data_IF_145663659522
#
_entry.id   IF_145663659522
#
_cell.length_a   1.000
_cell.length_b   1.000
_cell.length_c   1.000
_cell.angle_alpha   90.00
_cell.angle_beta   90.00
_cell.angle_gamma   90.00
#
_symmetry.space_group_name_H-M   'P 1'
#
loop_
_entity.id
_entity.type
_entity.pdbx_description
1 polymer ?
#
# COMPACT_ATOMS: atom_id res chain seq x y z
N UNK A 1 46.11 21.74 27.54
CA UNK A 1 44.92 21.61 27.57
C UNK A 1 44.58 20.52 27.60
N UNK A 2 45.18 19.51 27.16
CA UNK A 2 44.92 17.83 26.17
C UNK A 2 44.84 17.24 27.49
N UNK A 3 45.88 17.29 28.79
CA UNK A 3 46.12 16.45 29.87
C UNK A 3 45.41 17.22 31.16
N UNK A 4 44.81 18.49 30.72
CA UNK A 4 43.55 19.04 31.72
C UNK A 4 42.27 18.55 31.25
N UNK A 5 41.93 18.31 29.98
CA UNK A 5 40.64 17.76 29.48
C UNK A 5 40.86 16.18 30.08
N UNK A 6 41.85 15.29 29.99
CA UNK A 6 41.94 14.17 30.07
C UNK A 6 41.58 13.64 31.36
N UNK A 7 42.57 14.32 32.77
CA UNK A 7 42.08 14.33 34.04
C UNK A 7 41.02 14.88 33.94
N UNK A 8 39.82 15.75 33.86
CA UNK A 8 38.78 15.86 34.20
C UNK A 8 37.38 15.22 33.34
N UNK A 9 37.77 14.25 32.22
CA UNK A 9 36.90 13.42 31.91
C UNK A 9 36.79 11.87 31.76
N UNK A 10 38.32 11.67 32.46
CA UNK A 10 38.52 10.04 32.66
C UNK A 10 39.28 9.52 30.95
N UNK A 11 40.10 8.87 31.32
CA UNK A 11 40.31 7.77 29.72
C UNK A 11 39.70 7.54 29.09
N UNK A 12 38.39 7.09 29.55
CA UNK A 12 37.80 6.13 29.14
C UNK A 12 36.64 7.44 27.74
N UNK A 13 36.90 8.55 27.36
CA UNK A 13 35.92 9.38 26.65
C UNK A 13 37.37 10.21 25.63
N UNK A 14 38.49 9.20 25.09
CA UNK A 14 39.17 9.43 24.49
C UNK A 14 38.76 9.95 23.32
N UNK A 15 38.24 9.40 22.47
CA UNK A 15 37.53 9.78 21.24
C UNK A 15 36.60 11.73 21.63
N UNK A 16 35.87 11.88 22.33
CA UNK A 16 35.24 13.13 22.97
C UNK A 16 36.53 14.10 22.78
N UNK A 17 37.49 13.66 23.63
CA UNK A 17 38.78 14.36 24.15
C UNK A 17 39.33 15.09 22.44
N UNK A 18 39.55 13.86 21.23
CA UNK A 18 40.34 14.26 20.00
C UNK A 18 39.01 14.95 19.22
N UNK A 19 38.07 14.45 19.98
CA UNK A 19 36.75 15.85 19.01
C UNK A 19 36.50 17.12 19.30
N UNK A 20 37.26 17.21 20.92
CA UNK A 20 37.12 18.45 21.76
C UNK A 20 38.66 19.80 21.63
N UNK A 21 39.54 18.98 20.79
CA UNK A 21 40.78 19.40 20.66
C UNK A 21 41.06 19.91 19.15
N UNK A 22 40.52 18.81 18.51
CA UNK A 22 40.83 19.14 16.78
C UNK A 22 39.65 20.36 16.67
N UNK A 23 38.05 20.63 17.47
CA UNK A 23 37.44 21.73 17.04
C UNK A 23 37.76 22.49 18.19
N UNK A 24 38.42 22.82 19.09
CA UNK A 24 38.74 23.76 20.33
C UNK A 24 38.10 25.21 19.96
N UNK A 25 38.11 26.27 19.55
CA UNK A 25 37.79 27.22 18.69
C UNK A 25 36.50 27.20 18.45
N UNK A 26 35.86 26.40 17.90
CA UNK A 26 34.45 25.84 16.89
C UNK A 26 33.58 26.00 18.10
N UNK A 27 33.81 25.16 19.12
CA UNK A 27 33.27 24.43 19.67
C UNK A 27 33.48 25.80 21.37
N UNK A 28 34.00 26.17 21.47
CA UNK A 28 34.02 27.20 23.02
C UNK A 28 33.34 28.35 22.37
N UNK A 29 33.55 28.80 21.18
CA UNK A 29 32.62 30.02 20.13
C UNK A 29 31.15 29.42 19.83
N UNK A 30 31.09 28.62 19.59
CA UNK A 30 29.57 28.39 19.29
C UNK A 30 28.81 28.31 20.66
N UNK A 31 29.34 27.59 21.53
CA UNK A 31 29.23 27.09 23.04
C UNK A 31 28.52 28.63 23.42
N UNK A 32 30.18 29.41 23.51
CA UNK A 32 29.61 30.95 23.91
C UNK A 32 28.34 31.96 23.00
N UNK A 33 28.20 31.63 21.89
CA UNK A 33 27.50 32.87 21.07
C UNK A 33 26.04 31.55 21.61
N UNK A 34 25.98 30.00 21.35
CA UNK A 34 24.27 30.03 22.09
C UNK A 34 23.70 29.68 23.22
N UNK A 35 24.86 30.55 24.13
CA UNK A 35 25.08 30.54 25.64
C UNK A 35 24.04 32.28 26.01
N UNK A 36 24.29 33.08 24.92
CA UNK A 36 24.34 34.48 25.34
C UNK A 36 22.54 34.66 25.27
N UNK A 37 22.24 35.00 26.70
CA UNK A 37 20.92 35.34 26.78
C UNK A 37 20.47 36.71 26.14
N UNK A 38 20.86 37.31 25.81
CA UNK A 38 20.61 38.68 24.90
C UNK A 38 21.25 38.77 24.10
N UNK A 39 20.14 39.75 23.12
CA UNK A 39 21.07 40.04 22.18
C UNK A 39 22.61 41.29 21.96
N UNK A 40 22.54 42.07 22.87
CA UNK A 40 23.48 42.55 23.31
C UNK A 40 24.40 41.87 23.54
N UNK A 41 24.52 40.89 24.43
CA UNK A 41 25.78 39.82 24.56
C UNK A 41 26.29 39.28 23.75
N UNK A 42 25.32 38.44 22.83
CA UNK A 42 25.39 37.84 21.16
C UNK A 42 26.03 38.46 20.32
N UNK A 43 25.68 40.40 20.52
CA UNK A 43 26.59 41.05 19.67
C UNK A 43 28.01 41.13 19.92
N UNK A 44 28.39 41.41 21.39
CA UNK A 44 29.80 41.58 22.08
C UNK A 44 30.38 40.26 21.52
N UNK A 45 29.60 39.11 21.79
CA UNK A 45 30.41 37.26 21.69
C UNK A 45 30.75 37.80 20.26
N UNK A 46 30.06 38.19 19.49
CA UNK A 46 29.96 38.61 17.52
C UNK A 46 30.95 39.82 17.57
N UNK A 47 31.16 40.54 18.31
CA UNK A 47 32.74 41.53 17.99
C UNK A 47 33.98 41.05 18.55
N UNK A 48 33.86 40.20 19.49
CA UNK A 48 35.24 38.95 19.93
C UNK A 48 35.52 38.15 19.02
N UNK A 49 34.59 37.38 18.35
CA UNK A 49 34.57 36.46 17.51
C UNK A 49 35.60 37.05 16.32
N UNK A 50 35.06 38.59 15.48
CA UNK A 50 35.50 39.17 14.30
C UNK A 50 36.98 39.59 14.99
N UNK A 51 37.65 39.95 16.14
CA UNK A 51 38.94 39.79 16.56
C UNK A 51 39.89 38.65 16.53
N UNK A 52 39.29 37.72 15.94
CA UNK A 52 40.51 35.88 15.94
C UNK A 52 40.33 35.84 14.29
N UNK A 53 40.79 35.33 13.86
CA UNK A 53 41.35 35.20 12.32
C UNK A 53 40.47 33.94 12.11
N UNK A 54 40.67 32.98 12.66
CA UNK A 54 39.84 31.22 13.35
C UNK A 54 38.94 31.38 13.40
N UNK A 55 38.42 32.72 14.45
CA UNK A 55 36.54 32.63 15.31
C UNK A 55 35.77 33.58 13.96
N UNK A 56 36.73 34.40 13.11
CA UNK A 56 36.02 35.24 12.11
C UNK A 56 35.60 34.23 11.12
N UNK A 57 35.92 33.44 10.67
CA UNK A 57 35.92 32.48 9.56
C UNK A 57 34.86 31.41 9.91
N UNK A 58 34.37 31.12 11.41
CA UNK A 58 33.41 30.57 11.70
C UNK A 58 32.20 31.12 11.83
N UNK A 59 31.95 32.50 12.29
CA UNK A 59 31.43 33.61 11.87
C UNK A 59 30.09 33.91 10.71
N UNK A 60 31.51 33.84 9.98
CA UNK A 60 30.87 33.73 8.55
C UNK A 60 30.29 32.63 8.23
N UNK A 61 30.99 31.58 8.19
CA UNK A 61 29.93 29.75 7.79
C UNK A 61 28.70 29.76 9.02
N UNK A 62 28.01 30.71 9.91
CA UNK A 62 26.97 30.77 10.91
C UNK A 62 26.23 31.51 10.28
N UNK A 63 26.68 32.93 9.86
CA UNK A 63 26.17 34.01 9.42
C UNK A 63 25.36 33.12 7.38
N UNK A 64 26.17 32.43 6.82
CA UNK A 64 25.57 31.80 6.00
C UNK A 64 24.65 31.11 6.11
N UNK A 65 24.87 30.22 7.21
CA UNK A 65 23.57 29.22 7.15
C UNK A 65 22.77 29.94 7.86
N UNK A 66 22.20 30.81 8.55
CA UNK A 66 21.35 31.76 9.29
C UNK A 66 20.58 32.55 8.24
N UNK A 67 21.38 32.92 7.05
CA UNK A 67 20.71 33.44 5.95
C UNK A 67 19.84 32.93 5.19
N UNK A 68 20.26 30.98 5.03
CA UNK A 68 19.65 30.11 4.54
C UNK A 68 18.52 29.73 5.15
N UNK A 69 18.82 29.63 6.53
CA UNK A 69 17.42 29.52 7.33
C UNK A 69 16.12 30.81 7.47
N UNK A 70 16.61 31.66 7.22
CA UNK A 70 15.75 32.95 6.94
C UNK A 70 15.02 32.99 5.87
N UNK A 71 16.33 32.12 4.52
CA UNK A 71 15.25 32.49 3.33
C UNK A 71 14.29 31.25 3.76
N UNK A 72 14.67 30.24 3.92
CA UNK A 72 13.93 29.12 3.89
C UNK A 72 12.37 29.36 4.87
N UNK A 73 12.51 29.92 5.96
CA UNK A 73 11.51 30.61 7.10
C UNK A 73 10.46 31.21 6.43
N UNK A 74 10.82 32.21 5.06
CA UNK A 74 10.17 33.06 4.72
C UNK A 74 9.24 32.59 3.57
N UNK A 75 10.13 31.68 2.83
CA UNK A 75 9.49 30.98 1.79
C UNK A 75 8.88 29.95 2.29
N UNK A 76 8.62 29.16 3.42
CA UNK A 76 7.57 28.66 4.10
C UNK A 76 6.66 29.22 4.19
N UNK A 77 6.64 30.47 5.27
CA UNK A 77 5.23 31.19 5.33
C UNK A 77 4.58 31.71 4.43
N UNK A 78 5.43 31.95 3.41
CA UNK A 78 4.52 32.07 1.91
C UNK A 78 4.00 30.97 1.27
N UNK A 79 4.75 29.68 1.41
CA UNK A 79 3.57 29.02 0.98
C UNK A 79 2.51 28.49 1.82
N UNK A 80 2.33 28.50 3.24
CA UNK A 80 1.68 28.45 4.23
C UNK A 80 0.15 29.41 3.75
N UNK A 81 0.83 30.85 3.76
CA UNK A 81 0.05 31.72 3.22
C UNK A 81 -0.97 31.69 1.86
N UNK A 82 -0.41 31.09 1.16
CA UNK A 82 -0.88 30.50 -0.28
C UNK A 82 -1.68 29.55 -0.31
N UNK A 83 -1.73 28.13 0.78
CA UNK A 83 -2.33 27.40 0.75
C UNK A 83 -3.17 27.25 1.58
N UNK A 84 -3.60 28.30 2.54
CA UNK A 84 -4.65 28.95 3.58
C UNK A 84 -5.82 29.83 2.47
N UNK A 85 -5.12 30.15 1.40
CA UNK A 85 -5.33 30.85 0.70
C UNK A 85 -6.91 29.74 -0.37
N UNK A 86 -6.12 28.91 -1.36
CA UNK A 86 -6.42 27.88 -1.59
C UNK A 86 -7.88 27.24 -0.83
N UNK A 87 -7.21 26.99 0.16
CA UNK A 87 -8.44 26.33 1.65
C UNK A 87 -9.63 27.40 1.69
N UNK A 88 -9.83 28.37 1.15
CA UNK A 88 -10.88 29.32 1.51
C UNK A 88 -11.56 29.58 0.18
N UNK A 89 -10.84 28.71 -0.79
CA UNK A 89 -11.62 28.65 -2.50
C UNK A 89 -12.74 27.57 -2.45
N UNK A 90 -12.70 26.69 -1.63
CA UNK A 90 -13.43 25.66 -1.71
C UNK A 90 -13.37 24.51 -2.61
N UNK A 91 -12.02 23.74 -2.13
CA UNK A 91 -12.67 21.73 -2.50
C UNK A 91 -12.12 21.56 -0.97
N UNK A 92 -13.03 21.05 -0.99
CA UNK A 92 -13.35 20.39 0.52
C UNK A 92 -12.98 18.54 -0.07
N UNK A 93 -11.53 18.75 0.53
CA UNK A 93 -11.66 16.50 0.48
C UNK A 93 -10.34 16.21 1.35
N UNK A 94 -11.02 16.56 2.65
CA UNK A 94 -10.02 15.55 3.96
C UNK A 94 -8.62 15.17 3.56
N UNK A 95 -8.23 16.32 4.69
CA UNK A 95 -6.66 16.07 5.20
C UNK A 95 -6.53 17.01 6.75
N UNK A 96 -7.27 15.69 7.54
CA UNK A 96 -7.32 15.91 8.93
C UNK A 96 -6.52 14.56 9.57
N UNK A 97 -4.88 15.58 9.85
CA UNK A 97 -3.93 14.79 10.00
C UNK A 97 -2.62 14.19 9.94
N UNK A 98 -1.96 15.02 9.75
CA UNK A 98 -0.34 14.15 10.02
C UNK A 98 0.48 15.45 10.16
N UNK A 99 1.03 16.31 11.30
CA UNK A 99 1.64 16.96 11.39
C UNK A 99 3.14 16.35 11.90
N UNK A 100 4.50 16.53 10.97
CA UNK A 100 5.86 16.45 11.82
C UNK A 100 6.54 15.02 11.06
N UNK A 101 6.85 15.99 10.03
CA UNK A 101 8.65 15.11 9.53
C UNK A 101 8.53 14.30 8.79
N UNK A 102 8.85 14.37 7.48
CA UNK A 102 10.21 13.76 6.86
C UNK A 102 10.57 14.67 5.63
N UNK A 103 11.75 14.94 5.25
CA UNK A 103 12.62 15.06 3.82
C UNK A 103 11.63 15.31 2.97
N UNK A 104 11.82 15.85 1.20
CA UNK A 104 10.97 16.17 0.38
C UNK A 104 11.96 15.09 -0.31
N UNK A 105 11.72 13.47 -0.48
CA UNK A 105 11.52 12.81 -1.10
C UNK A 105 10.55 12.79 -2.38
N UNK A 106 10.70 13.82 -3.83
CA UNK A 106 9.90 13.62 -4.51
C UNK A 106 8.45 13.69 -4.63
N UNK A 107 7.43 14.15 -4.61
CA UNK A 107 5.90 14.38 -4.44
C UNK A 107 5.61 12.97 -4.84
N UNK A 108 5.87 12.34 -3.68
CA UNK A 108 4.95 10.80 -3.29
C UNK A 108 4.69 10.78 -1.81
N UNK A 109 2.91 10.88 -1.84
CA UNK A 109 2.49 10.52 -0.50
C UNK A 109 2.45 9.57 0.06
N UNK A 110 3.22 9.57 1.56
CA UNK A 110 3.27 8.34 2.60
C UNK A 110 1.42 7.69 2.92
N UNK A 111 1.28 6.80 2.41
CA UNK A 111 0.05 5.85 2.39
C UNK A 111 0.21 5.01 3.55
N UNK A 112 -0.89 4.91 4.46
CA UNK A 112 -0.65 4.03 5.74
C UNK A 112 -1.46 2.47 5.01
N UNK A 113 -0.45 1.93 5.39
CA UNK A 113 -1.37 0.61 4.30
C UNK A 113 -2.69 -0.17 5.72
N UNK A 114 -2.12 -0.52 6.51
CA UNK A 114 -2.87 -0.89 7.31
C UNK A 114 -4.24 -0.51 7.63
N UNK A 115 -4.86 1.34 7.23
CA UNK A 115 -5.92 1.67 7.39
C UNK A 115 -6.48 1.30 6.13
N UNK A 116 -5.71 1.02 4.49
CA UNK A 116 -6.54 0.28 3.51
C UNK A 116 -6.62 -1.00 3.17
N UNK A 117 -6.41 -1.97 4.46
CA UNK A 117 -6.40 -3.18 4.56
C UNK A 117 -7.92 -3.61 4.88
N UNK A 118 -8.21 -4.41 4.52
CA UNK A 118 -9.97 -4.63 4.85
C UNK A 118 -9.78 -5.46 6.11
N UNK A 119 -9.72 -5.32 6.79
CA UNK A 119 -9.11 -6.39 8.83
C UNK A 119 -10.30 -7.12 8.85
N UNK A 120 -11.66 -7.21 8.18
CA UNK A 120 -11.92 -8.45 8.31
C UNK A 120 -12.01 -9.66 7.44
N UNK A 121 -11.00 -9.40 6.32
CA UNK A 121 -10.79 -10.34 5.08
C UNK A 121 -11.97 -10.86 4.23
N UNK A 122 -12.32 -12.52 4.65
CA UNK A 122 -13.13 -13.19 4.29
C UNK A 122 -14.56 -12.68 4.50
N UNK A 123 -14.84 -12.02 5.83
CA UNK A 123 -15.61 -11.84 6.46
C UNK A 123 -16.50 -10.25 5.56
N UNK A 124 -15.42 -9.71 5.12
CA UNK A 124 -15.94 -8.32 5.00
C UNK A 124 -17.24 -8.23 3.83
N UNK A 125 -18.08 -7.55 4.08
CA UNK A 125 -18.82 -7.38 3.74
C UNK A 125 -19.59 -6.11 3.12
N UNK A 126 -19.24 -5.43 1.88
CA UNK A 126 -18.99 -4.48 0.99
C UNK A 126 -20.18 -4.24 1.04
N UNK A 127 -21.49 -5.06 0.56
CA UNK A 127 -22.92 -4.96 0.59
C UNK A 127 -23.41 -4.64 2.03
N UNK A 128 -23.73 -3.02 1.80
CA UNK A 128 -24.92 -2.97 3.25
C UNK A 128 -26.26 -3.26 3.29
N UNK A 129 -26.50 -3.93 2.32
CA UNK A 129 -27.93 -4.85 1.98
C UNK A 129 -27.81 -6.21 1.75
N UNK A 130 -28.87 -7.26 2.01
CA UNK A 130 -28.62 -8.86 1.19
C UNK A 130 -30.16 -8.92 0.61
N UNK A 131 -30.46 -8.72 -0.22
CA UNK A 131 -31.92 -9.33 -1.38
C UNK A 131 -31.89 -10.56 -1.01
N UNK A 132 -33.01 -11.12 -0.55
CA UNK A 132 -33.48 -12.72 -0.46
C UNK A 132 -34.43 -12.69 -1.73
N UNK A 133 -34.06 -14.50 -2.18
CA UNK A 133 -35.00 -14.70 -3.48
C UNK A 133 -36.77 -14.48 -2.79
N UNK A 134 -37.99 -14.75 -3.86
CA UNK A 134 -39.24 -14.30 -3.54
C UNK A 134 -39.64 -15.83 -3.07
N UNK A 135 -40.27 -15.81 -1.91
CA UNK A 135 -40.78 -16.67 -1.11
C UNK A 135 -39.57 -17.36 -0.11
N UNK A 136 -38.89 -16.18 0.35
CA UNK A 136 -38.06 -16.59 1.83
C UNK A 136 -38.45 -15.83 2.80
N UNK A 137 -38.58 -16.52 3.73
CA UNK A 137 -39.26 -15.68 5.24
C UNK A 137 -38.59 -15.71 6.01
N UNK A 138 -38.60 -14.97 7.21
CA UNK A 138 -37.96 -14.95 8.73
C UNK A 138 -38.81 -15.42 9.65
N UNK A 139 -38.37 -16.00 10.53
CA UNK A 139 -39.11 -16.78 11.83
C UNK A 139 -38.05 -16.49 13.29
N UNK A 140 -38.86 -15.56 13.94
CA UNK A 140 -38.17 -14.89 15.38
C UNK A 140 -38.15 -16.49 15.95
N UNK A 141 -37.55 -16.98 16.83
CA UNK A 141 -37.65 -17.82 17.70
C UNK A 141 -36.71 -17.34 19.33
N UNK A 142 -37.27 -18.18 20.14
CA UNK A 142 -36.43 -17.78 21.71
C UNK A 142 -34.99 -18.03 21.47
N UNK A 143 -33.82 -17.02 21.26
CA UNK A 143 -32.53 -16.70 21.11
C UNK A 143 -32.11 -17.10 19.54
N UNK A 144 -32.62 -17.15 18.86
CA UNK A 144 -32.28 -17.42 17.47
C UNK A 144 -33.32 -16.81 16.61
N UNK A 145 -32.87 -16.81 15.04
CA UNK A 145 -33.47 -16.23 14.10
C UNK A 145 -33.35 -17.34 13.04
N UNK A 146 -34.43 -17.68 12.56
CA UNK A 146 -34.17 -18.45 10.93
C UNK A 146 -34.53 -17.79 9.64
N UNK A 147 -34.07 -18.19 8.88
CA UNK A 147 -34.36 -17.38 7.42
C UNK A 147 -34.13 -18.39 6.91
N UNK A 148 -35.14 -18.96 6.38
CA UNK A 148 -35.76 -20.26 5.18
C UNK A 148 -35.80 -18.89 3.67
N UNK A 149 -35.13 -19.94 2.88
CA UNK A 149 -34.71 -19.84 1.47
C UNK A 149 -35.20 -20.87 0.43
N UNK A 150 -36.41 -20.58 -0.41
CA UNK A 150 -36.66 -21.73 -0.88
C UNK A 150 -35.70 -22.35 -2.11
N UNK A 151 -35.59 -23.49 -2.67
CA UNK A 151 -34.98 -23.95 -3.44
C UNK A 151 -35.58 -23.30 -5.22
N UNK A 152 -34.23 -22.76 -5.78
CA UNK A 152 -34.77 -22.10 -7.13
C UNK A 152 -35.19 -22.97 -8.09
N UNK A 153 -36.02 -22.41 -8.93
CA UNK A 153 -36.67 -23.52 -9.77
C UNK A 153 -35.35 -23.72 -10.90
N UNK A 154 -34.93 -24.75 -11.58
CA UNK A 154 -34.07 -24.75 -12.37
C UNK A 154 -34.80 -23.93 -14.01
N UNK A 155 -33.65 -23.00 -14.82
CA UNK A 155 -34.11 -22.10 -15.55
C UNK A 155 -34.68 -23.65 -17.29
N UNK A 156 -35.67 -22.84 -17.54
CA UNK A 156 -35.90 -23.91 -18.90
C UNK A 156 -34.76 -23.85 -19.69
N UNK A 157 -34.56 -25.03 -20.84
CA UNK A 157 -33.40 -25.22 -21.59
C UNK A 157 -33.94 -23.61 -22.99
N UNK A 158 -32.85 -23.45 -23.24
CA UNK A 158 -33.33 -22.44 -24.53
C UNK A 158 -33.70 -23.03 -26.06
N UNK A 159 -33.97 -22.37 -26.69
CA UNK A 159 -34.72 -23.10 -27.98
C UNK A 159 -33.61 -24.26 -28.96
N UNK A 160 -31.68 -23.96 -28.40
CA UNK A 160 -31.05 -24.36 -29.19
C UNK A 160 -29.79 -24.92 -28.17
N UNK A 161 -30.13 -24.99 -27.36
CA UNK A 161 -29.53 -25.57 -26.14
C UNK A 161 -29.95 -27.03 -25.65
N UNK A 162 -28.85 -27.83 -25.98
CA UNK A 162 -28.79 -28.83 -25.51
C UNK A 162 -27.65 -29.37 -24.89
N UNK A 163 -27.07 -30.60 -24.16
CA UNK A 163 -26.45 -31.41 -23.90
C UNK A 163 -25.57 -32.05 -24.32
N UNK A 164 -24.09 -32.18 -24.63
CA UNK A 164 -23.13 -32.54 -25.32
C UNK A 164 -23.06 -33.61 -24.67
N UNK A 165 -23.45 -34.78 -25.88
CA UNK A 165 -22.94 -36.11 -25.20
C UNK A 165 -20.82 -36.72 -25.92
N UNK A 166 -20.75 -37.53 -24.62
CA UNK A 166 -19.29 -37.79 -24.72
C UNK A 166 -18.79 -38.54 -25.96
N UNK A 167 -20.09 -39.00 -27.04
CA UNK A 167 -19.44 -39.75 -27.70
C UNK A 167 -19.41 -38.61 -29.20
N UNK A 168 -20.01 -37.58 -28.72
CA UNK A 168 -19.63 -36.28 -29.72
C UNK A 168 -18.14 -35.98 -29.79
N UNK A 169 -17.59 -36.42 -29.04
CA UNK A 169 -16.48 -35.68 -28.24
C UNK A 169 -15.23 -36.52 -29.06
N UNK A 170 -13.70 -35.72 -29.08
CA UNK A 170 -12.56 -36.39 -30.04
C UNK A 170 -12.45 -37.56 -29.28
N UNK A 171 -12.14 -38.51 -29.77
CA UNK A 171 -12.20 -40.02 -29.38
C UNK A 171 -11.03 -40.26 -27.99
N UNK A 172 -9.93 -39.44 -28.09
CA UNK A 172 -8.62 -38.95 -27.44
C UNK A 172 -9.31 -38.61 -26.12
N UNK A 173 -10.19 -37.71 -26.18
CA UNK A 173 -10.90 -37.37 -25.01
C UNK A 173 -12.02 -37.66 -24.50
N UNK A 174 -12.60 -38.60 -24.92
CA UNK A 174 -13.71 -39.39 -24.37
C UNK A 174 -13.24 -39.92 -23.00
N UNK A 175 -12.30 -40.35 -22.93
CA UNK A 175 -11.32 -41.62 -21.96
C UNK A 175 -11.58 -40.67 -20.78
N UNK A 176 -11.29 -38.59 -20.44
CA UNK A 176 -11.45 -38.18 -19.01
C UNK A 176 -12.80 -38.29 -18.46
N UNK A 177 -13.90 -38.53 -19.62
CA UNK A 177 -15.16 -38.89 -19.37
C UNK A 177 -15.77 -40.01 -18.63
N UNK A 178 -14.96 -41.00 -18.80
CA UNK A 178 -15.25 -42.32 -18.56
C UNK A 178 -16.72 -42.01 -17.46
N UNK A 179 -17.00 -43.31 -18.03
CA UNK A 179 -19.06 -43.52 -17.55
C UNK A 179 -19.60 -42.32 -17.37
N UNK A 180 -19.84 -40.96 -17.91
CA UNK A 180 -20.42 -40.49 -18.32
C UNK A 180 -21.27 -40.52 -19.41
N UNK A 181 -22.26 -40.21 -19.85
CA UNK A 181 -23.02 -40.44 -21.10
C UNK A 181 -22.93 -38.82 -21.68
N UNK A 182 -23.42 -37.91 -20.87
CA UNK A 182 -23.32 -36.64 -21.22
C UNK A 182 -22.49 -35.61 -20.33
N UNK A 183 -21.94 -34.02 -21.05
CA UNK A 183 -21.67 -33.29 -19.86
C UNK A 183 -23.14 -32.57 -19.75
N UNK A 184 -22.83 -32.33 -18.31
CA UNK A 184 -23.91 -31.10 -18.07
C UNK A 184 -24.14 -30.22 -18.59
N UNK A 185 -25.53 -29.32 -18.17
CA UNK A 185 -25.48 -27.68 -18.85
C UNK A 185 -24.50 -26.94 -18.99
N UNK A 186 -23.85 -26.37 -18.08
CA UNK A 186 -22.96 -25.71 -17.54
C UNK A 186 -21.31 -25.97 -18.13
N UNK A 187 -20.93 -27.21 -18.31
CA UNK A 187 -19.91 -27.93 -18.94
C UNK A 187 -20.28 -27.90 -20.34
N UNK A 188 -21.64 -28.18 -21.05
CA UNK A 188 -21.79 -28.67 -22.54
C UNK A 188 -22.08 -26.82 -22.52
N UNK A 189 -22.24 -25.91 -22.21
CA UNK A 189 -22.44 -24.62 -22.92
C UNK A 189 -21.06 -23.80 -23.01
N UNK A 190 -19.69 -24.19 -21.91
CA UNK A 190 -18.58 -23.78 -21.78
C UNK A 190 -17.81 -24.58 -23.34
N UNK A 191 -17.71 -25.72 -23.39
CA UNK A 191 -17.19 -26.87 -24.25
C UNK A 191 -16.75 -26.29 -25.32
N UNK A 192 -17.51 -25.73 -26.17
CA UNK A 192 -16.38 -25.42 -27.18
C UNK A 192 -15.81 -24.29 -27.14
N UNK A 193 -15.41 -22.98 -26.38
CA UNK A 193 -14.21 -22.24 -25.56
C UNK A 193 -13.51 -22.93 -24.97
N UNK A 194 -14.15 -23.88 -24.04
CA UNK A 194 -12.92 -24.95 -23.22
C UNK A 194 -11.63 -25.31 -23.77
N UNK A 195 -12.21 -26.45 -24.96
CA UNK A 195 -11.95 -27.17 -25.43
C UNK A 195 -11.38 -26.92 -26.82
N UNK A 196 -11.62 -25.69 -27.58
CA UNK A 196 -11.25 -25.70 -28.86
C UNK A 196 -11.00 -24.38 -29.29
N UNK A 197 -10.71 -23.32 -28.37
CA UNK A 197 -9.93 -21.83 -28.40
C UNK A 197 -9.17 -21.98 -27.07
N UNK A 198 -7.89 -21.09 -27.22
CA UNK A 198 -7.07 -20.70 -26.15
C UNK A 198 -7.31 -20.00 -25.45
N UNK A 199 -8.61 -19.00 -25.46
CA UNK A 199 -9.29 -17.54 -24.40
C UNK A 199 -9.18 -17.86 -23.64
N UNK A 200 -8.70 -16.54 -22.40
CA UNK A 200 -9.22 -17.00 -21.35
C UNK A 200 -10.44 -17.06 -20.83
N UNK A 201 -10.80 -18.03 -20.00
CA UNK A 201 -12.08 -17.87 -19.60
C UNK A 201 -12.63 -17.60 -18.24
N UNK A 202 -13.53 -17.00 -17.90
CA UNK A 202 -14.45 -16.67 -16.52
C UNK A 202 -15.35 -17.45 -16.61
N UNK A 203 -15.14 -18.60 -15.57
CA UNK A 203 -16.77 -19.24 -14.91
C UNK A 203 -17.14 -19.16 -13.66
N UNK A 204 -18.16 -18.46 -13.74
CA UNK A 204 -18.80 -18.30 -12.34
C UNK A 204 -20.53 -18.95 -12.20
N UNK A 205 -20.31 -19.68 -11.65
CA UNK A 205 -21.28 -21.18 -11.43
C UNK A 205 -20.83 -21.42 -9.40
N UNK A 206 -22.16 -22.01 -9.39
CA UNK A 206 -22.13 -22.34 -8.14
C UNK A 206 -21.86 -23.99 -7.35
N UNK A 207 -21.20 -23.85 -6.31
CA UNK A 207 -21.07 -24.93 -5.62
C UNK A 207 -21.58 -26.01 -6.33
N UNK A 208 -20.63 -27.31 -6.85
CA UNK A 208 -21.00 -28.39 -7.11
C UNK A 208 -21.64 -28.10 -8.59
N UNK A 209 -21.49 -27.52 -9.29
CA UNK A 209 -22.06 -27.31 -10.98
C UNK A 209 -20.99 -27.63 -11.93
N UNK A 210 -20.12 -28.63 -11.24
CA UNK A 210 -19.35 -29.50 -12.16
C UNK A 210 -18.53 -28.45 -13.10
N UNK A 211 -17.52 -27.14 -11.79
CA UNK A 211 -16.45 -26.47 -12.24
C UNK A 211 -15.68 -27.53 -12.83
N UNK A 212 -14.73 -28.27 -12.13
CA UNK A 212 -14.03 -29.33 -11.93
C UNK A 212 -13.74 -30.12 -14.06
N UNK A 213 -14.95 -30.52 -14.24
CA UNK A 213 -14.62 -30.85 -15.65
C UNK A 213 -14.71 -29.67 -16.78
N UNK A 214 -15.45 -28.56 -16.26
CA UNK A 214 -14.96 -27.34 -17.22
C UNK A 214 -13.49 -26.95 -17.21
N UNK A 215 -12.77 -27.19 -15.97
CA UNK A 215 -11.61 -27.02 -16.48
C UNK A 215 -10.59 -28.40 -16.79
N UNK A 216 -11.19 -29.98 -16.43
CA UNK A 216 -10.33 -30.81 -17.18
C UNK A 216 -10.71 -30.81 -18.69
N UNK A 217 -11.96 -30.05 -19.13
CA UNK A 217 -11.74 -29.49 -21.14
C UNK A 217 -10.44 -28.87 -21.29
N UNK A 218 -10.83 -27.76 -20.64
CA UNK A 218 -8.94 -26.34 -20.55
C UNK A 218 -7.59 -27.55 -20.49
N UNK A 219 -7.51 -28.49 -19.98
CA UNK A 219 -6.52 -28.96 -19.64
C UNK A 219 -6.06 -30.20 -20.60
N UNK A 220 -7.25 -30.87 -21.69
CA UNK A 220 -7.50 -31.46 -22.79
C UNK A 220 -7.36 -30.86 -24.00
N UNK A 221 -7.66 -29.89 -23.77
CA UNK A 221 -7.32 -28.40 -24.90
C UNK A 221 -5.94 -28.53 -25.37
N UNK A 222 -4.81 -28.38 -24.08
CA UNK A 222 -3.54 -28.06 -24.27
C UNK A 222 -3.04 -29.69 -24.33
N UNK A 223 -3.65 -30.69 -23.79
CA UNK A 223 -2.83 -31.99 -24.21
C UNK A 223 -3.23 -32.36 -26.21
N UNK A 224 -4.48 -32.19 -26.18
CA UNK A 224 -4.98 -31.83 -27.94
C UNK A 224 -3.77 -31.13 -28.72
N UNK A 225 -3.35 -30.27 -28.39
CA UNK A 225 -2.48 -29.63 -28.90
C UNK A 225 -0.78 -30.04 -29.11
N UNK A 226 -0.85 -30.82 -28.12
CA UNK A 226 0.81 -31.62 -28.20
C UNK A 226 0.45 -32.85 -28.02
N UNK A 227 -0.53 -33.53 -28.73
CA UNK A 227 -0.79 -35.23 -29.07
C UNK A 227 0.34 -35.26 -29.96
N UNK A 228 1.20 -36.35 -30.09
CA UNK A 228 2.20 -36.82 -30.97
C UNK A 228 1.28 -38.03 -31.73
N UNK A 229 1.29 -38.13 -33.09
CA UNK A 229 1.01 -38.93 -34.52
C UNK A 229 0.83 -40.74 -34.07
N UNK A 230 1.51 -40.82 -32.77
CA UNK A 230 1.58 -42.10 -31.80
C UNK A 230 0.68 -42.09 -31.06
N UNK A 231 0.24 -41.57 -30.46
CA UNK A 231 -1.11 -41.63 -29.49
C UNK A 231 -0.55 -41.48 -28.20
#
# INVERSE_FOLDING_TARGET
>A
CENALVMLLDFDKFDLIKVLLKNRVKIVWCTRLARAQDDEEKARVEAEMAGDDEAASILAQLRAGRASAKERQTAMERQIREEARRLRQGEAAIAAGVAAGDMAVSGRQMLDFDTLSFAAGGHFMSNKTCNLPQGSYRSAKKGYEEVHVPALKPKPFKENEKLWNIEEMPDWAQLAFKGMKSLNRIQSRVYETAMFTSENMLLCAPTGAGKTNCAMLCILHEIGMHLKDDG
#
